data_IF_837282360435
#
_entry.id   IF_837282360435
#
_cell.length_a   1.000
_cell.length_b   1.000
_cell.length_c   1.000
_cell.angle_alpha   90.00
_cell.angle_beta   90.00
_cell.angle_gamma   90.00
#
_symmetry.space_group_name_H-M   'P 1'
#
loop_
_entity.id
_entity.type
_entity.pdbx_description
1 polymer ?
#
# COMPACT_ATOMS: atom_id res chain seq x y z
N UNK A 1 11.52 10.08 -9.42
CA UNK A 1 10.28 9.85 -8.49
C UNK A 1 9.64 8.33 -9.57
N UNK A 2 8.96 7.05 -8.93
CA UNK A 2 8.37 6.23 -8.96
C UNK A 2 6.92 6.52 -9.46
N UNK A 3 5.70 5.64 -9.64
CA UNK A 3 4.66 6.12 -9.43
C UNK A 3 3.77 5.00 -9.55
N UNK A 4 3.06 4.65 -8.49
CA UNK A 4 1.94 3.84 -8.00
C UNK A 4 0.71 4.10 -7.49
N UNK A 5 -0.20 3.10 -8.63
CA UNK A 5 -1.87 3.58 -7.99
C UNK A 5 -2.49 2.18 -7.26
N UNK A 6 -3.55 2.81 -6.40
CA UNK A 6 -4.19 1.41 -5.36
C UNK A 6 -5.38 1.32 -6.28
N UNK A 7 -5.93 0.30 -5.42
CA UNK A 7 -7.49 -0.17 -6.16
C UNK A 7 -7.92 -1.12 -5.00
N UNK A 8 -9.01 -0.35 -4.00
CA UNK A 8 -9.84 -1.75 -3.64
C UNK A 8 -10.46 -2.11 -4.40
N UNK A 9 -10.65 -3.95 -4.22
CA UNK A 9 -11.48 -4.44 -5.35
C UNK A 9 -13.23 -4.43 -4.62
N UNK A 10 -13.93 -4.11 -4.27
CA UNK A 10 -14.93 -3.55 -4.35
C UNK A 10 -15.87 -3.38 -4.79
N UNK A 11 -15.74 -3.04 -6.55
CA UNK A 11 -16.23 -2.77 -7.67
C UNK A 11 -16.07 -3.98 -8.66
N UNK A 12 -17.26 -4.20 -10.17
CA UNK A 12 -17.24 -5.28 -11.15
C UNK A 12 -15.23 -4.82 -11.47
N UNK A 13 -15.00 -6.47 -11.48
CA UNK A 13 -13.84 -6.49 -11.76
C UNK A 13 -12.94 -5.54 -13.04
N UNK A 14 -14.04 -5.78 -14.16
CA UNK A 14 -13.81 -5.29 -15.48
C UNK A 14 -13.58 -3.90 -15.26
N UNK A 15 -14.19 -3.20 -14.47
CA UNK A 15 -14.44 -1.67 -14.15
C UNK A 15 -12.63 -1.17 -13.42
N UNK A 16 -12.05 -1.91 -12.53
CA UNK A 16 -10.48 -2.09 -11.76
C UNK A 16 -10.20 -2.17 -12.83
N UNK A 17 -9.82 -3.42 -13.41
CA UNK A 17 -8.66 -3.91 -14.69
C UNK A 17 -8.83 -2.61 -15.82
N UNK A 18 -9.97 -2.37 -16.41
CA UNK A 18 -10.13 -0.69 -17.76
C UNK A 18 -9.56 0.57 -16.18
N UNK A 19 -9.63 0.60 -15.29
CA UNK A 19 -8.64 2.12 -14.78
C UNK A 19 -7.43 1.64 -14.78
N UNK A 20 -7.42 0.37 -14.17
CA UNK A 20 -5.35 -0.03 -14.13
C UNK A 20 -4.92 0.06 -15.59
N UNK A 21 -5.22 -0.60 -16.94
CA UNK A 21 -5.54 -0.07 -18.37
C UNK A 21 -4.92 1.63 -18.13
N UNK A 22 -6.29 2.31 -17.41
CA UNK A 22 -5.38 3.70 -18.00
C UNK A 22 -5.02 4.60 -17.34
N UNK A 23 -4.60 3.99 -15.69
CA UNK A 23 -3.14 4.19 -15.10
C UNK A 23 -1.93 4.14 -15.69
N UNK A 24 -1.73 2.30 -16.34
CA UNK A 24 -0.72 2.19 -17.28
C UNK A 24 -0.26 3.25 -18.71
N UNK A 25 -1.48 3.82 -18.80
CA UNK A 25 -1.63 4.69 -20.18
C UNK A 25 -1.06 5.75 -20.05
N UNK A 26 -1.37 6.22 -18.61
CA UNK A 26 -0.84 7.58 -18.48
C UNK A 26 0.21 7.74 -17.43
N UNK A 27 0.71 6.65 -17.49
CA UNK A 27 2.68 6.20 -17.01
C UNK A 27 2.58 6.07 -15.18
N UNK A 28 1.89 5.21 -14.75
CA UNK A 28 1.80 4.74 -13.70
C UNK A 28 2.44 3.45 -13.78
N UNK A 29 3.71 2.93 -12.82
CA UNK A 29 4.69 2.00 -13.25
C UNK A 29 3.98 0.70 -12.19
N UNK A 30 3.14 0.90 -11.69
CA UNK A 30 2.59 0.09 -10.35
C UNK A 30 1.45 0.06 -10.01
N UNK A 31 0.37 -0.95 -9.90
CA UNK A 31 -0.98 -1.54 -9.59
C UNK A 31 -0.86 -2.15 -8.34
N UNK A 32 -1.38 -1.79 -6.89
CA UNK A 32 -1.41 -2.41 -5.75
C UNK A 32 -2.86 -2.61 -5.48
N UNK A 33 -3.59 -3.36 -5.66
CA UNK A 33 -4.67 -4.42 -5.25
C UNK A 33 -5.19 -4.67 -3.64
N UNK A 34 -5.68 -4.07 -3.34
CA UNK A 34 -5.56 -4.53 -1.47
C UNK A 34 -6.67 -5.98 -1.09
N UNK A 35 -6.22 -6.63 -0.14
CA UNK A 35 -6.42 -7.89 -0.04
C UNK A 35 -7.03 -7.47 1.38
N UNK A 36 -8.59 -7.70 1.01
CA UNK A 36 -9.22 -7.91 2.24
C UNK A 36 -10.25 -8.70 2.05
N UNK A 37 -10.75 -9.58 3.16
CA UNK A 37 -11.24 -10.73 3.29
C UNK A 37 -12.79 -10.69 2.85
N UNK A 38 -13.20 -9.29 2.99
CA UNK A 38 -14.48 -8.85 2.55
C UNK A 38 -14.80 -8.32 1.04
N UNK A 39 -13.91 -8.37 0.35
CA UNK A 39 -13.64 -7.95 -0.74
C UNK A 39 -14.00 -8.42 -1.77
N UNK A 40 -13.56 -8.58 -3.34
CA UNK A 40 -13.19 -9.66 -4.33
C UNK A 40 -12.17 -10.33 -3.95
N UNK A 41 -11.61 -10.97 -4.57
CA UNK A 41 -10.61 -11.97 -4.05
C UNK A 41 -9.24 -10.79 -4.68
N UNK A 42 -8.14 -11.15 -4.39
CA UNK A 42 -7.07 -10.03 -4.68
C UNK A 42 -6.27 -11.08 -6.17
N UNK A 43 -6.12 -12.39 -5.72
CA UNK A 43 -5.46 -12.64 -6.74
C UNK A 43 -6.06 -13.11 -8.43
N UNK A 44 -7.56 -13.30 -8.54
CA UNK A 44 -7.88 -13.53 -9.73
C UNK A 44 -8.18 -11.78 -10.02
N UNK A 45 -8.28 -10.74 -9.44
CA UNK A 45 -8.46 -9.28 -9.74
C UNK A 45 -6.87 -9.13 -10.25
N UNK A 46 -5.88 -9.89 -9.94
CA UNK A 46 -4.53 -9.27 -9.86
C UNK A 46 -4.18 -10.15 -11.28
N UNK A 47 -4.98 -11.72 -12.06
CA UNK A 47 -4.67 -12.20 -13.16
C UNK A 47 -5.37 -11.70 -14.40
N UNK A 48 -6.40 -11.03 -14.33
CA UNK A 48 -7.09 -10.71 -15.09
C UNK A 48 -6.24 -8.75 -15.62
N UNK A 49 -5.77 -8.04 -14.60
CA UNK A 49 -5.15 -7.06 -14.93
C UNK A 49 -3.72 -7.32 -15.89
N UNK A 50 -2.76 -8.59 -14.97
CA UNK A 50 -1.72 -9.39 -15.66
C UNK A 50 -2.20 -9.66 -17.15
N UNK A 51 -3.35 -10.08 -17.74
CA UNK A 51 -3.80 -10.59 -18.55
C UNK A 51 -4.52 -9.61 -19.87
N UNK A 52 -4.91 -8.18 -18.96
CA UNK A 52 -4.59 -6.75 -19.86
C UNK A 52 -4.18 -6.00 -19.98
N UNK A 53 -2.94 -6.06 -19.51
CA UNK A 53 -1.66 -4.84 -19.52
C UNK A 53 -0.19 -4.97 -19.95
N UNK A 54 0.38 -4.30 -20.18
CA UNK A 54 1.92 -4.83 -20.63
C UNK A 54 2.89 -4.76 -19.84
N UNK A 55 2.77 -3.54 -19.23
CA UNK A 55 3.85 -3.07 -18.89
C UNK A 55 4.16 -2.81 -17.30
N UNK A 56 2.94 -2.44 -16.87
CA UNK A 56 2.24 -1.95 -15.11
C UNK A 56 2.86 -3.23 -14.57
N UNK A 57 3.35 -3.10 -13.52
CA UNK A 57 4.21 -4.07 -12.70
C UNK A 57 2.92 -4.37 -11.46
N UNK A 58 2.71 -5.54 -10.75
CA UNK A 58 1.02 -5.56 -10.34
C UNK A 58 1.28 -6.45 -9.14
N UNK A 59 0.65 -6.26 -8.32
CA UNK A 59 0.91 -7.34 -6.76
C UNK A 59 -0.06 -6.63 -5.39
N UNK A 60 -0.62 -7.47 -4.75
CA UNK A 60 -1.24 -7.08 -3.55
C UNK A 60 -0.94 -6.00 -2.39
N UNK A 61 -1.19 -5.20 -2.07
CA UNK A 61 -1.00 -4.20 -1.43
C UNK A 61 -1.47 -3.60 -0.33
N UNK A 62 -1.86 -4.82 1.08
CA UNK A 62 -0.77 -5.71 0.82
C UNK A 62 -1.86 -6.82 1.25
N UNK A 63 -0.96 -8.20 1.08
CA UNK A 63 -1.63 -9.48 1.57
C UNK A 63 -1.09 -9.70 3.15
N UNK A 64 -1.81 -10.82 3.68
CA UNK A 64 -0.76 -11.34 5.10
C UNK A 64 -0.72 -12.76 5.09
N UNK A 65 0.61 -13.27 6.11
CA UNK A 65 0.29 -14.80 6.19
C UNK A 65 -0.69 -15.48 7.06
N UNK A 66 -1.33 -14.13 8.09
CA UNK A 66 -2.64 -15.28 8.58
C UNK A 66 -3.85 -15.31 8.44
N UNK A 67 -4.52 -15.12 7.06
CA UNK A 67 -5.31 -15.81 6.44
C UNK A 67 -5.19 -16.44 5.25
N UNK A 68 -3.90 -16.25 4.89
CA UNK A 68 -3.21 -17.58 3.67
C UNK A 68 -1.76 -17.73 4.01
N UNK A 69 -2.22 -18.77 4.11
CA UNK A 69 -0.38 -19.87 3.95
C UNK A 69 0.74 -19.06 3.38
N UNK A 70 1.48 -19.11 3.65
CA UNK A 70 2.97 -18.05 3.06
C UNK A 70 3.38 -18.44 1.53
N UNK A 71 3.25 -20.14 1.73
CA UNK A 71 3.19 -21.33 0.52
C UNK A 71 2.25 -21.52 -0.10
N UNK A 72 1.33 -21.00 -0.15
CA UNK A 72 0.00 -20.50 -0.93
C UNK A 72 0.12 -18.92 -1.67
N UNK A 73 0.32 -18.28 -1.00
CA UNK A 73 0.77 -16.86 -1.60
C UNK A 73 2.08 -17.10 -2.68
N UNK A 74 3.22 -17.71 -1.92
CA UNK A 74 4.52 -18.14 -3.14
C UNK A 74 3.57 -18.56 -4.15
N UNK A 75 3.01 -19.47 -4.43
CA UNK A 75 2.56 -20.18 -5.05
C UNK A 75 1.57 -19.27 -6.59
N UNK A 76 0.70 -18.60 -5.73
CA UNK A 76 0.05 -17.46 -6.17
C UNK A 76 0.65 -16.18 -7.08
N UNK A 77 2.08 -15.72 -6.55
CA UNK A 77 2.83 -14.72 -6.84
C UNK A 77 3.71 -15.40 -7.92
N UNK A 78 3.77 -16.61 -7.86
CA UNK A 78 5.15 -17.26 -9.19
C UNK A 78 3.94 -17.37 -10.01
N UNK A 79 2.67 -17.44 -9.64
CA UNK A 79 1.98 -17.78 -11.25
C UNK A 79 1.37 -16.40 -11.99
N UNK A 80 1.35 -15.28 -10.79
CA UNK A 80 0.77 -14.05 -11.50
C UNK A 80 1.98 -13.19 -12.17
N UNK A 81 3.13 -13.80 -11.86
CA UNK A 81 5.04 -13.90 -12.22
C UNK A 81 4.66 -14.24 -13.65
N UNK A 82 4.67 -15.64 -13.75
CA UNK A 82 4.13 -16.14 -15.09
C UNK A 82 3.48 -15.28 -16.27
N UNK A 83 2.13 -15.46 -15.64
CA UNK A 83 0.93 -15.02 -16.76
C UNK A 83 1.43 -13.52 -16.52
N UNK A 84 1.71 -12.81 -15.83
CA UNK A 84 2.58 -11.47 -16.27
C UNK A 84 3.42 -11.47 -16.88
N UNK A 85 4.34 -12.21 -17.46
CA UNK A 85 5.68 -12.08 -17.81
C UNK A 85 6.76 -11.52 -17.17
N UNK A 86 6.52 -11.62 -16.10
CA UNK A 86 7.88 -10.89 -15.06
C UNK A 86 7.18 -9.57 -14.63
N UNK A 87 5.98 -9.44 -14.36
CA UNK A 87 6.00 -8.04 -13.87
C UNK A 87 4.92 -8.18 -12.20
N UNK A 88 4.98 -9.34 -11.90
CA UNK A 88 4.90 -9.47 -10.31
C UNK A 88 5.65 -8.78 -9.17
N UNK A 89 4.68 -8.40 -8.43
CA UNK A 89 5.48 -7.79 -6.91
C UNK A 89 4.78 -8.18 -5.97
N UNK A 90 5.41 -8.54 -4.95
CA UNK A 90 4.60 -9.18 -3.01
C UNK A 90 4.64 -7.65 -2.32
N UNK A 91 3.34 -7.30 -1.54
CA UNK A 91 3.13 -6.50 -0.91
C UNK A 91 2.09 -7.74 0.26
N UNK A 92 3.20 -7.09 1.37
CA UNK A 92 2.58 -8.06 2.51
C UNK A 92 3.14 -7.70 3.75
N UNK A 93 2.21 -7.99 4.63
CA UNK A 93 2.08 -6.98 6.02
C UNK A 93 1.43 -7.79 6.75
N UNK A 94 1.91 -7.17 8.57
CA UNK A 94 0.89 -8.18 9.39
C UNK A 94 -0.34 -8.24 9.59
N UNK A 95 -1.24 -6.95 8.73
CA UNK A 95 -2.98 -7.00 8.82
C UNK A 95 -3.34 -6.38 9.83
N UNK A 96 -4.35 -6.59 10.26
CA UNK A 96 -4.86 -5.29 11.27
C UNK A 96 -6.00 -6.35 12.29
N UNK A 97 -6.09 -6.17 13.54
CA UNK A 97 -6.06 -6.45 14.73
C UNK A 97 -7.93 -6.89 14.63
N UNK A 98 -8.39 -5.54 14.15
CA UNK A 98 -9.68 -6.09 14.28
C UNK A 98 -10.21 -6.62 12.90
N UNK A 99 -9.84 -6.63 11.78
CA UNK A 99 -10.24 -7.98 10.69
C UNK A 99 -9.79 -8.97 11.27
N UNK A 100 -8.61 -9.58 12.05
CA UNK A 100 -8.51 -10.87 12.53
C UNK A 100 -9.53 -10.95 13.65
N UNK A 101 -9.47 -10.36 14.81
CA UNK A 101 -10.88 -10.33 15.76
C UNK A 101 -11.98 -11.08 14.64
N UNK A 102 -12.69 -10.35 13.67
CA UNK A 102 -13.65 -10.31 13.33
C UNK A 102 -13.56 -12.14 12.24
N UNK A 103 -12.32 -12.09 11.50
CA UNK A 103 -12.00 -13.73 11.16
C UNK A 103 -11.66 -15.05 12.70
N UNK A 104 -11.63 -14.43 13.83
CA UNK A 104 -11.50 -15.54 14.75
C UNK A 104 -9.79 -15.85 14.63
N UNK A 105 -9.26 -15.40 13.93
CA UNK A 105 -7.74 -15.66 13.99
C UNK A 105 -6.96 -14.48 15.29
N UNK A 106 -5.83 -15.35 15.69
CA UNK A 106 -4.66 -15.46 16.53
C UNK A 106 -4.12 -14.75 15.82
N UNK A 107 -4.48 -13.24 16.37
CA UNK A 107 -2.97 -12.00 15.46
C UNK A 107 -1.75 -11.97 16.46
N UNK A 108 -0.77 -13.00 16.71
CA UNK A 108 0.13 -13.03 17.20
C UNK A 108 2.04 -12.94 17.05
N UNK A 109 3.02 -12.04 17.24
CA UNK A 109 3.83 -12.05 17.36
C UNK A 109 4.49 -11.78 15.72
N UNK A 110 3.42 -10.70 14.96
CA UNK A 110 3.32 -9.64 13.78
C UNK A 110 4.50 -9.76 12.88
N UNK A 111 6.27 -9.00 14.03
CA UNK A 111 7.02 -9.11 13.43
C UNK A 111 8.02 -10.02 12.90
N UNK A 112 8.02 -11.42 14.01
CA UNK A 112 8.36 -12.72 13.79
C UNK A 112 7.55 -13.67 12.31
N UNK A 113 6.30 -13.72 12.91
CA UNK A 113 5.61 -14.30 11.92
C UNK A 113 5.75 -13.82 10.22
N UNK A 114 5.72 -12.00 10.04
CA UNK A 114 6.18 -11.56 8.47
C UNK A 114 7.86 -12.26 8.18
N UNK A 115 8.56 -11.94 8.95
CA UNK A 115 9.82 -12.61 9.07
C UNK A 115 9.91 -13.55 8.19
N UNK A 116 9.56 -15.21 8.91
CA UNK A 116 9.34 -16.42 8.42
C UNK A 116 8.44 -16.82 7.49
N UNK A 117 7.45 -15.81 6.97
CA UNK A 117 6.69 -15.93 5.74
C UNK A 117 7.44 -15.13 4.61
N UNK A 118 8.16 -14.36 4.84
CA UNK A 118 9.12 -13.45 3.68
C UNK A 118 10.16 -15.26 3.08
N UNK A 119 10.66 -15.28 4.33
CA UNK A 119 12.10 -16.46 4.06
C UNK A 119 11.10 -17.22 3.34
N UNK A 120 10.24 -17.75 4.15
CA UNK A 120 9.53 -19.30 3.44
C UNK A 120 9.07 -19.12 1.83
N UNK A 121 8.80 -17.69 1.33
CA UNK A 121 7.94 -17.04 0.07
C UNK A 121 9.06 -17.02 -0.88
N UNK A 122 10.83 -16.49 -0.13
CA UNK A 122 11.94 -16.33 -0.66
C UNK A 122 12.37 -17.39 -1.38
N UNK A 123 12.70 -18.66 -0.74
CA UNK A 123 13.06 -19.81 -0.73
C UNK A 123 11.89 -20.65 -1.49
N UNK A 124 10.72 -20.48 -1.78
CA UNK A 124 9.94 -21.46 -2.52
C UNK A 124 9.67 -20.72 -3.98
N UNK A 125 9.69 -18.95 -4.12
CA UNK A 125 10.08 -18.31 -5.46
C UNK A 125 11.31 -18.58 -6.14
N UNK A 126 12.09 -18.95 -5.38
CA UNK A 126 13.45 -19.33 -5.98
C UNK A 126 13.79 -20.65 -6.22
N UNK A 127 12.85 -21.47 -6.61
CA UNK A 127 12.48 -22.62 -7.05
C UNK A 127 13.19 -23.90 -5.95
N UNK A 128 13.45 -23.04 -4.93
CA UNK A 128 13.82 -24.00 -3.13
C UNK A 128 13.30 -25.03 -2.42
N UNK A 129 13.54 -25.84 -1.96
CA UNK A 129 12.90 -26.52 -0.54
C UNK A 129 12.83 -25.80 0.94
N UNK A 130 11.62 -25.92 1.74
CA UNK A 130 11.78 -25.18 3.00
C UNK A 130 12.21 -26.47 3.74
N UNK A 131 13.08 -26.16 5.12
CA UNK A 131 13.34 -27.08 5.77
C UNK A 131 12.24 -28.60 5.90
N UNK A 132 10.95 -28.41 6.23
CA UNK A 132 9.54 -28.78 6.41
C UNK A 132 9.52 -29.68 4.77
N UNK A 133 10.26 -29.77 3.96
CA UNK A 133 10.29 -29.91 2.88
C UNK A 133 9.29 -29.73 1.68
N UNK A 134 8.48 -28.55 1.84
CA UNK A 134 7.72 -27.71 0.77
C UNK A 134 8.65 -27.18 -0.55
N UNK A 135 8.03 -27.31 -1.50
CA UNK A 135 8.28 -26.86 -2.79
C UNK A 135 7.02 -26.62 -3.75
N UNK A 136 7.88 -25.61 -4.64
CA UNK A 136 6.63 -25.27 -5.96
C UNK A 136 7.53 -26.64 -6.74
N UNK A 137 6.62 -27.02 -7.68
CA UNK A 137 6.55 -27.86 -8.52
C UNK A 137 6.29 -27.72 -9.53
N UNK A 138 5.29 -26.97 -9.72
CA UNK A 138 4.44 -26.50 -11.25
C UNK A 138 4.76 -25.18 -11.78
N UNK A 139 5.26 -24.27 -10.94
CA UNK A 139 5.37 -22.80 -11.85
C UNK A 139 6.64 -22.82 -11.28
N UNK A 140 7.19 -21.39 -11.94
CA UNK A 140 8.58 -20.94 -11.61
C UNK A 140 8.42 -19.65 -12.20
N UNK A 141 9.14 -18.68 -11.59
CA UNK A 141 9.07 -16.99 -11.46
C UNK A 141 9.64 -16.98 -12.63
N UNK A 142 9.68 -16.23 -13.25
CA UNK A 142 10.06 -15.83 -14.69
C UNK A 142 11.06 -14.31 -14.32
N UNK A 143 11.00 -13.69 -13.22
CA UNK A 143 12.27 -13.25 -12.22
C UNK A 143 13.04 -13.76 -11.96
N UNK A 144 14.33 -13.47 -12.50
CA UNK A 144 15.45 -13.78 -11.37
C UNK A 144 15.14 -13.68 -9.90
N UNK A 145 14.28 -12.58 -9.10
CA UNK A 145 13.71 -12.40 -7.96
C UNK A 145 12.56 -11.49 -8.18
N UNK A 146 11.35 -12.23 -7.52
CA UNK A 146 9.90 -11.47 -7.56
C UNK A 146 10.25 -10.10 -6.28
N UNK A 147 9.98 -8.80 -6.65
CA UNK A 147 10.25 -8.05 -5.34
C UNK A 147 9.28 -7.97 -4.05
N UNK A 148 9.35 -7.83 -3.16
CA UNK A 148 8.77 -8.09 -2.06
C UNK A 148 8.65 -6.87 -1.05
N UNK A 149 7.78 -6.33 -1.22
CA UNK A 149 7.07 -4.57 -0.05
C UNK A 149 6.70 -5.17 1.32
N UNK A 150 7.19 -4.75 1.97
CA UNK A 150 6.49 -5.03 3.58
C UNK A 150 5.24 -3.21 3.83
N UNK A 151 4.52 -4.00 4.00
CA UNK A 151 3.80 -3.20 5.32
C UNK A 151 3.93 -2.57 6.61
N UNK A 152 4.41 -1.85 6.50
CA UNK A 152 5.13 -1.02 7.54
C UNK A 152 4.65 0.01 8.27
N UNK A 153 4.32 0.70 9.61
CA UNK A 153 3.82 1.68 9.90
C UNK A 153 4.25 1.80 11.76
N UNK A 154 4.82 1.08 12.46
CA UNK A 154 5.41 1.27 13.66
C UNK A 154 6.72 0.75 13.46
N UNK A 155 7.98 1.58 14.67
CA UNK A 155 9.54 1.74 14.47
C UNK A 155 10.31 -0.04 14.32
N UNK A 156 9.17 -1.25 14.69
CA UNK A 156 9.88 -2.65 14.76
C UNK A 156 9.53 -3.08 13.68
N UNK A 157 8.59 -2.76 12.79
CA UNK A 157 7.93 -2.90 11.68
C UNK A 157 8.86 -2.14 10.25
N UNK A 158 8.86 -0.43 10.22
CA UNK A 158 10.21 -0.20 9.52
C UNK A 158 11.30 -0.76 9.40
N UNK A 159 12.12 -0.92 10.93
CA UNK A 159 13.43 -1.51 10.77
C UNK A 159 13.44 -2.75 10.09
N UNK A 160 12.62 -3.69 10.26
CA UNK A 160 12.12 -5.30 9.58
C UNK A 160 12.02 -5.22 8.11
N UNK A 161 11.03 -3.64 7.58
CA UNK A 161 10.76 -3.67 6.40
C UNK A 161 12.29 -3.12 5.68
N UNK A 162 13.08 -2.43 6.34
CA UNK A 162 14.68 -2.08 5.65
C UNK A 162 15.71 -3.54 5.73
N UNK A 163 15.43 -4.16 6.33
CA UNK A 163 16.48 -5.26 6.65
C UNK A 163 15.93 -6.80 5.81
N UNK A 164 14.62 -6.72 5.71
CA UNK A 164 13.80 -8.22 5.27
C UNK A 164 13.39 -7.84 3.84
N UNK A 165 12.91 -7.10 3.35
CA UNK A 165 12.02 -6.69 2.01
C UNK A 165 12.98 -5.73 0.93
N UNK A 166 11.96 -5.58 -0.15
CA UNK A 166 12.92 -5.11 -1.50
C UNK A 166 11.96 -3.31 -1.42
N UNK A 167 11.60 -3.23 -0.72
CA UNK A 167 10.63 -1.94 -0.64
C UNK A 167 9.48 -2.09 0.93
N UNK A 168 9.11 -0.31 1.43
CA UNK A 168 8.70 -0.49 2.46
C UNK A 168 7.02 0.31 1.83
N UNK A 169 5.99 -0.42 2.29
CA UNK A 169 5.03 0.15 1.70
C UNK A 169 4.55 1.19 3.07
N UNK A 170 4.38 2.36 2.99
CA UNK A 170 3.97 3.74 4.31
C UNK A 170 2.52 3.84 4.20
N UNK A 171 1.76 3.81 4.72
CA UNK A 171 0.45 4.24 4.85
C UNK A 171 0.28 5.37 5.54
N UNK A 172 0.83 6.66 4.67
CA UNK A 172 1.26 7.65 5.12
C UNK A 172 1.35 8.95 4.02
N UNK A 173 1.04 10.06 3.94
CA UNK A 173 0.78 11.43 3.11
C UNK A 173 1.57 12.46 3.80
N UNK A 174 2.01 12.74 4.26
CA UNK A 174 2.91 13.39 5.03
C UNK A 174 4.33 13.37 4.82
N UNK A 175 5.11 14.74 5.05
CA UNK A 175 6.73 14.57 5.11
C UNK A 175 6.64 14.44 6.42
N UNK A 176 6.24 14.92 7.54
CA UNK A 176 6.72 14.03 8.97
C UNK A 176 7.09 12.81 9.28
N UNK A 177 5.77 12.06 8.52
CA UNK A 177 5.79 10.59 8.78
C UNK A 177 7.16 9.79 8.12
N UNK A 178 7.22 10.72 6.97
CA UNK A 178 8.71 9.89 6.05
C UNK A 178 10.14 10.39 7.06
N UNK A 179 10.03 11.81 7.55
CA UNK A 179 11.55 11.68 8.51
C UNK A 179 11.18 10.90 9.40
N UNK A 180 10.04 10.76 9.96
CA UNK A 180 10.28 10.00 11.04
C UNK A 180 10.62 7.95 10.68
N UNK A 181 10.24 7.52 9.60
CA UNK A 181 10.22 6.47 9.29
C UNK A 181 11.78 6.28 8.58
N UNK A 182 12.30 6.75 7.56
CA UNK A 182 13.71 6.41 6.80
C UNK A 182 14.28 6.39 7.39
N UNK A 183 14.68 7.16 8.35
CA UNK A 183 15.92 6.43 9.66
C UNK A 183 15.63 5.23 9.55
N UNK A 184 14.45 4.56 10.61
CA UNK A 184 14.54 3.35 10.93
C UNK A 184 14.46 2.50 9.91
N UNK A 185 14.17 2.54 8.18
CA UNK A 185 14.09 1.61 7.87
C UNK A 185 15.78 1.98 6.90
N UNK A 186 16.29 2.83 6.78
CA UNK A 186 17.70 2.92 7.13
C UNK A 186 18.87 1.59 8.22
N UNK A 187 18.12 2.17 9.61
CA UNK A 187 18.86 1.40 10.38
C UNK A 187 18.51 -0.23 10.07
N UNK A 188 17.44 -0.66 9.77
CA UNK A 188 17.23 -1.47 9.32
C UNK A 188 18.26 -2.19 8.42
N UNK A 189 17.74 -1.67 7.28
CA UNK A 189 18.97 -1.73 6.16
C UNK A 189 20.39 -2.12 6.13
N UNK A 190 20.99 -1.39 7.02
CA UNK A 190 22.62 -1.33 7.70
C UNK A 190 22.74 -2.53 8.80
N UNK A 191 21.63 -2.69 9.74
CA UNK A 191 21.60 -3.95 9.88
C UNK A 191 21.48 -5.42 9.68
N UNK A 192 21.33 -5.52 8.25
CA UNK A 192 21.52 -6.83 7.72
C UNK A 192 22.53 -6.27 6.33
N UNK A 193 22.94 -5.34 6.25
CA UNK A 193 24.62 -5.29 5.18
C UNK A 193 23.73 -4.47 3.86
N UNK A 194 22.56 -3.89 4.11
CA UNK A 194 22.21 -3.66 3.10
C UNK A 194 22.30 -1.73 3.15
N UNK A 195 22.30 -0.80 1.89
CA UNK A 195 22.16 0.53 1.67
C UNK A 195 20.06 0.91 1.87
N UNK A 196 19.95 1.88 2.34
CA UNK A 196 19.17 2.80 1.78
C UNK A 196 19.02 2.37 0.61
N UNK A 197 19.26 2.81 -0.66
CA UNK A 197 19.08 2.80 -1.46
C UNK A 197 18.57 1.36 -2.19
N UNK A 198 18.80 0.14 -1.78
CA UNK A 198 18.11 -0.92 -1.94
C UNK A 198 17.20 -1.24 -1.51
N UNK A 199 16.08 -0.57 -0.80
CA UNK A 199 15.19 -0.56 -0.51
C UNK A 199 14.00 0.77 -0.91
N UNK A 200 12.88 0.60 -1.67
CA UNK A 200 12.06 1.26 -2.68
C UNK A 200 11.05 2.01 -1.22
N UNK A 201 11.21 3.04 -0.71
CA UNK A 201 10.09 3.89 0.54
C UNK A 201 8.76 4.11 -0.83
N UNK A 202 7.71 4.07 -0.01
CA UNK A 202 6.92 3.75 -1.46
C UNK A 202 5.61 4.52 0.25
N UNK A 203 5.24 5.68 -0.47
CA UNK A 203 4.30 6.53 0.10
C UNK A 203 2.78 5.96 -0.30
N UNK A 204 2.66 5.03 0.55
CA UNK A 204 0.97 4.54 -0.17
C UNK A 204 0.11 5.98 0.55
N UNK A 205 -0.50 6.81 -0.15
CA UNK A 205 -1.37 7.83 0.40
C UNK A 205 -2.57 7.65 0.04
N UNK A 206 -3.16 8.88 1.24
CA UNK A 206 -4.54 8.96 0.50
C UNK A 206 -5.22 10.26 -0.02
N UNK A 207 -5.17 9.96 -1.49
CA UNK A 207 -4.48 10.80 -2.60
C UNK A 207 -6.37 10.78 -3.24
N UNK A 208 -6.70 12.56 -3.05
CA UNK A 208 -8.23 12.60 -4.34
C UNK A 208 -7.53 13.88 -5.13
N UNK A 209 -7.41 13.95 -6.29
CA UNK A 209 -7.23 15.12 -7.12
C UNK A 209 -8.44 15.46 -8.20
N UNK A 210 -8.48 16.29 -8.21
CA UNK A 210 -9.84 16.76 -9.18
C UNK A 210 -9.22 18.05 -9.97
N UNK A 211 -10.42 19.48 -11.29
CA UNK A 211 -10.17 20.23 -11.05
C UNK A 211 -10.44 21.33 -9.93
N UNK A 212 -11.28 20.67 -9.55
CA UNK A 212 -12.33 21.79 -8.47
C UNK A 212 -11.84 21.15 -6.45
N UNK A 213 -10.63 21.89 -6.16
CA UNK A 213 -10.08 21.57 -5.23
C UNK A 213 -11.05 21.28 -4.02
N UNK A 214 -12.49 21.81 -3.94
CA UNK A 214 -13.49 21.64 -3.00
C UNK A 214 -14.23 20.21 -3.19
N UNK A 215 -14.06 19.69 -4.55
CA UNK A 215 -14.62 18.54 -4.56
C UNK A 215 -13.51 17.18 -4.65
N UNK A 216 -12.29 17.25 -4.57
CA UNK A 216 -11.55 16.79 -4.23
C UNK A 216 -10.95 16.67 -2.93
N UNK A 217 -11.56 17.46 -2.09
CA UNK A 217 -11.35 17.61 -0.55
C UNK A 217 -12.67 16.72 -0.34
N UNK A 218 -13.54 16.79 -0.69
CA UNK A 218 -14.70 16.28 -0.33
C UNK A 218 -14.99 15.16 -0.27
N UNK A 219 -14.24 14.35 -1.33
CA UNK A 219 -14.18 12.89 -2.03
C UNK A 219 -12.93 12.13 -0.16
N UNK A 220 -12.16 12.82 0.12
CA UNK A 220 -11.06 12.35 0.68
C UNK A 220 -11.50 12.23 2.39
N UNK A 221 -12.60 13.04 2.86
CA UNK A 221 -12.36 13.20 4.08
C UNK A 221 -12.89 11.73 4.79
N UNK A 222 -14.00 11.02 3.65
CA UNK A 222 -14.58 9.98 4.59
C UNK A 222 -12.99 8.62 4.68
N UNK A 223 -12.05 8.93 3.76
CA UNK A 223 -10.89 7.76 3.76
C UNK A 223 -9.73 7.99 5.34
N UNK A 224 -9.88 9.86 5.00
CA UNK A 224 -9.46 10.40 6.05
C UNK A 224 -9.62 10.05 7.79
N UNK A 225 -11.22 10.02 7.86
CA UNK A 225 -11.82 9.28 9.17
C UNK A 225 -11.61 8.17 9.37
N UNK A 226 -10.96 7.07 8.47
CA UNK A 226 -10.59 5.59 8.76
C UNK A 226 -9.68 5.93 8.76
N UNK A 227 -8.77 6.61 8.37
CA UNK A 227 -7.57 6.18 8.57
C UNK A 227 -6.68 7.16 9.95
N UNK A 228 -8.13 7.86 10.36
CA UNK A 228 -7.87 8.61 11.43
C UNK A 228 -8.45 7.88 12.96
N UNK A 229 -9.18 6.46 12.49
CA UNK A 229 -9.76 6.07 13.51
C UNK A 229 -8.81 4.69 14.06
N UNK A 230 -8.03 4.45 12.73
CA UNK A 230 -6.90 2.97 12.86
C UNK A 230 -5.43 3.80 12.96
N UNK A 231 -5.32 4.79 13.05
CA UNK A 231 -4.15 5.64 13.78
C UNK A 231 -3.92 5.66 14.94
N UNK A 232 -2.77 5.12 15.65
CA UNK A 232 -2.30 5.37 16.68
C UNK A 232 -2.10 6.56 17.32
N UNK A 233 -2.22 6.64 18.74
CA UNK A 233 -1.76 8.03 19.62
C UNK A 233 -0.50 8.67 19.32
N UNK A 234 0.34 8.56 19.07
CA UNK A 234 1.71 8.95 18.33
C UNK A 234 1.75 9.45 16.84
N UNK A 235 1.07 8.73 16.13
CA UNK A 235 0.99 9.85 14.77
C UNK A 235 0.21 10.84 14.96
N UNK A 236 -0.72 10.88 15.87
CA UNK A 236 -1.43 12.40 15.60
C UNK A 236 -0.33 13.53 17.04
N UNK A 237 0.38 13.29 17.51
CA UNK A 237 1.33 14.19 18.31
C UNK A 237 2.25 14.44 17.09
N UNK A 238 2.79 13.64 16.40
CA UNK A 238 3.73 14.21 15.48
C UNK A 238 3.16 15.47 14.49
N UNK A 239 1.67 15.10 14.51
CA UNK A 239 1.05 15.99 13.65
C UNK A 239 0.51 16.93 14.95
N UNK A 240 0.58 17.52 15.83
CA UNK A 240 0.42 18.09 16.78
C UNK A 240 -0.92 18.01 16.82
N UNK A 241 -1.60 17.25 16.62
CA UNK A 241 -2.88 16.69 16.82
C UNK A 241 -3.13 16.21 18.21
N UNK A 242 -4.24 15.92 18.68
CA UNK A 242 -5.10 15.73 19.93
C UNK A 242 -4.73 13.85 19.94
N UNK A 243 -3.95 13.00 20.73
CA UNK A 243 -3.79 12.05 20.70
C UNK A 243 -4.99 11.02 20.74
N UNK A 244 -6.03 11.22 21.43
CA UNK A 244 -7.27 10.90 21.56
C UNK A 244 -8.01 10.81 20.14
N UNK A 245 -8.10 11.52 19.14
CA UNK A 245 -8.68 12.05 17.67
C UNK A 245 -9.37 10.48 17.44
N UNK A 246 -8.16 9.34 17.37
CA UNK A 246 -8.87 8.17 17.09
C UNK A 246 -9.92 7.46 17.14
N UNK A 247 -9.90 7.66 18.67
CA UNK A 247 -11.13 7.22 19.28
C UNK A 247 -12.01 7.80 19.32
N UNK A 248 -12.41 9.07 19.01
CA UNK A 248 -13.42 9.59 18.75
C UNK A 248 -14.08 9.30 16.99
N UNK A 249 -12.85 9.19 16.18
CA UNK A 249 -13.39 8.91 14.73
C UNK A 249 -13.66 6.80 14.48
N UNK A 250 -13.41 6.44 15.90
CA UNK A 250 -13.53 5.12 15.79
C UNK A 250 -15.19 4.73 16.42
N UNK A 251 -15.65 5.62 17.38
CA UNK A 251 -16.74 6.04 17.57
C UNK A 251 -17.90 6.50 16.10
N UNK A 252 -17.93 7.60 15.31
CA UNK A 252 -18.76 7.24 14.48
C UNK A 252 -18.53 6.13 13.55
N UNK A 253 -17.76 5.49 13.24
CA UNK A 253 -17.28 4.81 12.62
C UNK A 253 -18.14 3.25 13.12
N UNK A 254 -18.47 3.27 14.19
CA UNK A 254 -18.83 1.81 15.03
C UNK A 254 -19.91 2.23 14.97
N UNK A 255 -20.71 3.17 14.69
CA UNK A 255 -21.89 3.39 15.25
C UNK A 255 -22.51 3.69 13.58
N UNK A 256 -21.65 3.48 12.48
CA UNK A 256 -22.07 4.04 10.93
C UNK A 256 -22.71 5.14 10.81
N UNK A 257 -22.09 6.00 11.77
CA UNK A 257 -22.26 7.57 11.91
C UNK A 257 -20.79 8.10 10.66
N UNK A 258 -21.24 8.25 9.09
CA UNK A 258 -20.46 8.28 8.64
C UNK A 258 -20.54 9.80 8.66
N UNK A 259 -21.55 10.62 8.32
CA UNK A 259 -22.22 12.13 8.31
C UNK A 259 -21.02 12.84 9.74
N UNK A 260 -21.73 12.12 10.65
CA UNK A 260 -20.46 12.63 11.69
C UNK A 260 -19.63 12.51 11.73
N UNK A 261 -18.49 11.73 11.48
CA UNK A 261 -17.40 11.03 10.94
C UNK A 261 -16.81 12.15 9.40
N UNK A 262 -17.16 12.57 8.76
CA UNK A 262 -16.97 13.25 7.38
C UNK A 262 -17.49 14.83 8.13
N UNK A 263 -17.72 14.87 8.94
CA UNK A 263 -18.29 16.68 9.74
C UNK A 263 -17.14 17.10 10.16
N UNK A 264 -16.63 16.13 11.57
CA UNK A 264 -15.57 15.80 12.42
C UNK A 264 -14.16 16.25 11.45
N UNK A 265 -13.58 15.70 10.01
CA UNK A 265 -12.50 16.07 9.48
C UNK A 265 -12.04 17.70 9.16
N UNK A 266 -11.21 18.09 10.03
CA UNK A 266 -10.72 19.43 9.89
C UNK A 266 -9.49 19.67 8.79
N UNK A 267 -9.77 20.75 8.62
CA UNK A 267 -8.16 20.97 7.77
C UNK A 267 -6.82 20.33 8.08
N UNK A 268 -6.26 20.20 9.13
CA UNK A 268 -5.13 19.58 10.02
C UNK A 268 -5.27 18.16 9.90
N UNK A 269 -6.37 17.39 9.95
CA UNK A 269 -6.61 16.11 9.77
C UNK A 269 -6.23 15.82 8.12
N UNK A 270 -6.65 16.80 7.33
CA UNK A 270 -6.56 16.93 5.81
C UNK A 270 -5.00 16.83 5.61
N UNK A 271 -4.61 17.98 6.11
CA UNK A 271 -3.01 18.20 5.43
C UNK A 271 -2.12 16.65 6.16
N UNK A 272 -2.81 16.43 7.68
CA UNK A 272 -1.91 15.55 8.33
C UNK A 272 -2.18 13.81 7.43
N UNK A 273 -3.14 13.61 7.02
CA UNK A 273 -3.53 12.11 6.34
C UNK A 273 -3.41 12.01 4.75
N UNK A 274 -3.48 13.35 4.43
CA UNK A 274 -4.06 13.04 2.50
C UNK A 274 -3.37 14.15 1.76
N UNK A 275 -3.02 13.66 0.32
CA UNK A 275 -2.79 14.43 -0.76
C UNK A 275 -3.82 15.35 -1.26
N UNK A 276 -3.75 15.89 -1.25
CA UNK A 276 -5.37 16.55 -2.22
C UNK A 276 -5.35 17.86 -2.54
N UNK A 277 -6.09 17.71 -3.48
CA UNK A 277 -6.25 19.23 -4.76
C UNK A 277 -6.24 19.33 -6.11
N UNK A 278 -5.75 20.05 -6.72
CA UNK A 278 -5.84 20.42 -8.36
C UNK A 278 -4.24 19.84 -8.80
N UNK A 279 -4.24 19.14 -9.96
CA UNK A 279 -2.71 18.87 -10.66
C UNK A 279 -1.54 19.82 -10.10
N UNK A 280 -1.61 21.41 -9.53
CA UNK A 280 -0.69 22.08 -9.86
C UNK A 280 -0.27 22.70 -7.79
N UNK A 281 -1.46 21.45 -7.30
CA UNK A 281 -1.14 21.64 -5.25
C UNK A 281 -0.41 19.92 -5.42
N UNK A 282 -0.34 19.51 -6.40
CA UNK A 282 -0.02 17.40 -5.98
C UNK A 282 1.86 17.60 -5.85
N UNK A 283 2.06 18.76 -7.29
CA UNK A 283 3.48 18.34 -7.85
C UNK A 283 4.23 18.77 -6.62
N UNK A 284 4.32 19.74 -5.42
CA UNK A 284 5.13 20.20 -4.45
C UNK A 284 5.02 19.34 -3.63
N UNK A 285 3.97 18.90 -3.33
CA UNK A 285 3.56 17.83 -2.03
C UNK A 285 4.39 16.69 -2.36
N UNK A 286 4.71 16.00 -3.65
CA UNK A 286 5.23 15.06 -3.60
C UNK A 286 6.41 15.32 -4.04
N UNK A 287 7.16 16.51 -4.25
CA UNK A 287 8.34 16.71 -4.22
C UNK A 287 8.47 17.11 -2.94
N UNK A 288 8.24 17.54 -2.02
CA UNK A 288 8.40 17.60 -0.18
C UNK A 288 8.22 15.95 0.01
N UNK A 289 7.92 14.87 -0.88
CA UNK A 289 7.92 13.93 0.04
C UNK A 289 9.20 12.98 -0.60
N UNK A 290 9.08 13.04 -1.82
CA UNK A 290 11.24 12.89 -2.53
C UNK A 290 11.76 13.52 -1.66
N UNK A 291 12.07 14.73 -1.25
CA UNK A 291 13.31 15.25 -0.08
C UNK A 291 13.33 14.48 1.03
N UNK A 292 12.35 13.59 1.60
CA UNK A 292 11.97 13.01 3.11
C UNK A 292 12.80 11.70 2.79
N UNK A 293 12.98 11.20 1.56
CA UNK A 293 13.29 9.88 0.83
C UNK A 293 12.59 8.78 0.34
N UNK A 294 11.65 9.23 -0.16
CA UNK A 294 10.41 8.81 -0.96
C UNK A 294 10.63 8.64 -1.70
N UNK A 295 10.68 6.82 -2.21
CA UNK A 295 11.26 6.56 -3.75
C UNK A 295 10.05 6.68 -4.65
N UNK A 296 8.71 6.03 -4.08
CA UNK A 296 7.41 5.64 -4.81
C UNK A 296 6.67 6.36 -4.23
N UNK A 297 5.86 7.44 -5.04
CA UNK A 297 4.11 7.59 -4.80
C UNK A 297 3.29 6.90 -5.08
N UNK A 298 2.49 6.17 -4.57
CA UNK A 298 1.07 5.50 -4.50
C UNK A 298 -0.37 6.27 -4.35
N UNK A 299 -0.41 6.77 -5.52
CA UNK A 299 -1.87 7.35 -5.36
C UNK A 299 -2.89 6.25 -4.98
N UNK A 300 -3.23 6.67 -3.36
CA UNK A 300 -4.59 5.66 -3.11
C UNK A 300 -5.82 6.17 -3.19
N UNK A 301 -6.87 5.34 -2.29
CA UNK A 301 -8.05 5.39 -2.49
C UNK A 301 -8.17 7.29 -1.37
N UNK A 302 -8.95 7.67 -2.08
CA UNK A 302 -10.39 7.75 -2.91
C UNK A 302 -9.69 7.47 -4.77
N UNK A 303 -8.42 8.21 -4.46
CA UNK A 303 -8.29 8.75 -6.09
C UNK A 303 -8.73 10.30 -5.98
N UNK A 304 -9.76 9.89 -6.62
CA UNK A 304 -10.82 11.05 -6.13
C UNK A 304 -12.42 11.02 -6.41
N UNK A 305 -12.86 12.15 -7.00
CA UNK A 305 -14.29 12.11 -6.82
C UNK A 305 -14.66 11.26 -7.77
N UNK A 306 -14.18 11.39 -9.26
CA UNK A 306 -14.29 10.32 -10.73
C UNK A 306 -12.88 10.01 -10.80
N UNK A 307 -12.91 8.22 -10.78
CA UNK A 307 -11.55 7.91 -11.08
C UNK A 307 -10.99 8.08 -12.14
N UNK A 308 -11.94 7.82 -13.15
CA UNK A 308 -11.54 8.13 -14.48
C UNK A 308 -10.41 9.17 -15.07
N UNK A 309 -11.16 10.63 -14.49
CA UNK A 309 -10.52 12.00 -15.08
C UNK A 309 -9.47 11.96 -13.65
N UNK A 310 -9.61 11.92 -12.26
CA UNK A 310 -8.35 11.99 -11.78
C UNK A 310 -7.40 10.91 -12.25
N UNK A 311 -7.12 9.63 -12.57
CA UNK A 311 -6.05 9.25 -13.34
C UNK A 311 -5.60 9.55 -14.35
N UNK A 312 -6.51 10.33 -14.95
CA UNK A 312 -5.42 11.25 -16.17
C UNK A 312 -5.04 12.68 -15.54
N UNK A 313 -5.57 13.33 -14.63
CA UNK A 313 -4.88 14.27 -14.17
C UNK A 313 -4.06 14.11 -13.17
N UNK A 314 -3.73 13.16 -12.66
CA UNK A 314 -2.41 12.21 -12.08
C UNK A 314 -1.68 12.28 -13.13
N UNK A 315 -1.94 11.41 -14.17
CA UNK A 315 -0.99 11.36 -15.40
C UNK A 315 -0.07 12.61 -16.05
N UNK A 316 -1.29 13.73 -15.82
CA UNK A 316 -0.59 15.07 -16.08
C UNK A 316 0.61 15.85 -14.79
N UNK A 317 0.01 15.16 -13.72
CA UNK A 317 1.35 15.33 -12.35
C UNK A 317 2.59 14.15 -12.93
N UNK A 318 2.22 13.19 -13.10
CA UNK A 318 3.55 12.31 -13.88
C UNK A 318 4.84 12.80 -14.37
N UNK A 319 3.97 13.48 -15.62
CA UNK A 319 4.88 13.98 -16.64
C UNK A 319 5.80 15.31 -15.76
N UNK A 320 5.86 15.85 -14.45
CA UNK A 320 6.61 16.52 -13.71
C UNK A 320 7.62 16.57 -13.09
N UNK A 321 7.73 14.87 -13.42
CA UNK A 321 8.69 13.82 -12.90
C UNK A 321 9.71 13.44 -13.77
#
# INVERSE_FOLDING_TARGET
MKFGIEFVPNEPIEKIVKLVKLAESVGFEYAWITDHYNNKNVYETLALIAAETETIKMGPGVTNPYVRSPAITASAITTLDELSNGRATLGIGPGDKATFDALGIEWTKPVSTIKNAISMMETLMAGGKTESGANLMGTTAVQEKIPIYMGAQGPMMLKTAGGFSDGALINASNPKDFEAAVPLIKEGAEAEGKSISDVDVAAYTCCSIDDDAGKALGAAKIVVAFIAAGSPPPVFQRHGLDPNTGAKFGEFLGKGDFGGAIGAVTDDLMDAFSVVGTPSDFVPKIEALGEMGVTQYVAGSPIGPDKEKSIKLLGEVIKSF
#
